data_IF_958611947468
#
_entry.id   IF_958611947468
#
_cell.length_a   1.000
_cell.length_b   1.000
_cell.length_c   1.000
_cell.angle_alpha   90.00
_cell.angle_beta   90.00
_cell.angle_gamma   90.00
#
_symmetry.space_group_name_H-M   'P 1'
#
loop_
_entity.id
_entity.type
_entity.pdbx_description
1 polymer ?
#
# COMPACT_ATOMS: atom_id res chain seq x y z
N UNK A 1 -42.94 -35.17 25.70
CA UNK A 1 -42.16 -34.29 25.28
C UNK A 1 -40.72 -33.94 25.46
N UNK A 2 -40.05 -34.12 24.55
CA UNK A 2 -39.04 -34.20 24.44
C UNK A 2 -38.19 -33.25 23.43
N UNK A 3 -37.85 -31.90 23.02
CA UNK A 3 -37.26 -30.77 22.52
C UNK A 3 -35.78 -30.96 22.38
N UNK A 4 -35.14 -31.71 21.37
CA UNK A 4 -33.39 -32.05 21.01
C UNK A 4 -33.32 -30.76 20.74
N UNK A 5 -32.10 -30.02 21.27
CA UNK A 5 -31.51 -28.71 20.59
C UNK A 5 -30.23 -29.18 19.80
N UNK A 6 -30.42 -28.89 18.51
CA UNK A 6 -29.45 -29.27 18.15
C UNK A 6 -28.48 -27.93 17.86
N UNK A 7 -27.05 -28.16 18.59
CA UNK A 7 -25.99 -26.99 18.72
C UNK A 7 -25.21 -27.54 17.78
N UNK A 8 -25.39 -26.06 17.37
CA UNK A 8 -24.56 -26.50 15.46
C UNK A 8 -22.98 -25.59 16.14
N UNK A 9 -22.07 -26.30 16.11
CA UNK A 9 -20.49 -25.68 16.58
C UNK A 9 -19.74 -24.82 15.16
N UNK A 10 -20.13 -23.67 14.91
CA UNK A 10 -19.44 -22.74 14.14
C UNK A 10 -17.92 -22.79 14.67
N UNK A 11 -16.95 -24.17 14.16
CA UNK A 11 -16.04 -24.12 14.37
C UNK A 11 -15.73 -22.45 13.34
N UNK A 12 -14.51 -21.51 13.64
CA UNK A 12 -14.40 -20.31 13.12
C UNK A 12 -13.33 -20.96 12.30
N UNK A 13 -13.13 -20.92 10.93
CA UNK A 13 -12.09 -21.05 10.21
C UNK A 13 -11.13 -19.89 10.03
N UNK A 14 -10.22 -20.26 10.48
CA UNK A 14 -8.98 -18.99 10.66
C UNK A 14 -8.88 -18.59 9.17
N UNK A 15 -8.97 -17.06 10.06
CA UNK A 15 -9.07 -16.17 8.41
C UNK A 15 -7.98 -16.13 7.81
N UNK A 16 -7.76 -16.91 6.26
CA UNK A 16 -6.71 -17.61 5.49
C UNK A 16 -6.23 -15.71 4.90
N UNK A 17 -4.85 -15.13 5.58
CA UNK A 17 -4.84 -14.02 4.73
C UNK A 17 -4.75 -14.13 3.20
N UNK A 18 -5.45 -13.67 2.23
CA UNK A 18 -5.07 -14.08 1.30
C UNK A 18 -3.78 -12.94 0.48
N UNK A 19 -3.13 -13.60 -0.40
CA UNK A 19 -1.82 -12.76 -1.01
C UNK A 19 -3.35 -11.79 -1.85
N UNK A 20 -2.31 -10.82 -2.05
CA UNK A 20 -2.84 -9.92 -2.84
C UNK A 20 -1.80 -9.34 -3.89
N UNK A 21 -2.76 -9.66 -4.60
CA UNK A 21 -2.01 -9.41 -6.39
C UNK A 21 -2.04 -7.98 -6.15
N UNK A 22 -0.22 -7.81 -6.32
CA UNK A 22 -0.23 -5.98 -6.41
C UNK A 22 0.19 -6.23 -7.86
N UNK A 23 -1.05 -5.67 -8.70
CA UNK A 23 -1.46 -5.23 -10.26
C UNK A 23 -1.20 -3.96 -10.29
N UNK A 24 -0.35 -3.82 -11.23
CA UNK A 24 -0.11 -2.21 -12.13
C UNK A 24 -1.45 -1.80 -12.24
N UNK A 25 -1.93 -1.16 -11.36
CA UNK A 25 -3.29 -0.54 -11.58
C UNK A 25 -3.68 0.05 -13.23
N UNK A 26 -4.96 0.65 -13.91
CA UNK A 26 -4.77 1.12 -14.96
C UNK A 26 -5.62 2.42 -14.63
N UNK A 27 -5.05 3.22 -15.14
CA UNK A 27 -5.77 4.82 -15.17
C UNK A 27 -7.41 4.46 -15.51
N UNK A 28 -8.07 4.92 -14.47
CA UNK A 28 -9.62 4.85 -14.94
C UNK A 28 -9.90 4.13 -13.92
N UNK A 29 -9.05 3.05 -13.48
CA UNK A 29 -9.80 2.12 -12.02
C UNK A 29 -10.28 2.53 -11.55
N UNK A 30 -11.35 2.05 -10.46
CA UNK A 30 -11.65 2.05 -9.44
C UNK A 30 -11.76 0.67 -8.26
N UNK A 31 -11.34 0.95 -6.97
CA UNK A 31 -10.69 0.14 -6.16
C UNK A 31 -11.46 -0.35 -4.97
N UNK A 32 -12.44 -0.92 -4.92
CA UNK A 32 -12.68 -1.29 -3.53
C UNK A 32 -12.09 -1.69 -2.74
N UNK A 33 -11.93 -1.81 -1.61
CA UNK A 33 -11.40 -1.79 -0.40
C UNK A 33 -12.42 -3.38 -0.07
N UNK A 34 -12.09 -4.40 0.24
CA UNK A 34 -12.14 -5.59 0.91
C UNK A 34 -13.39 -5.69 1.99
N UNK A 35 -13.49 -4.88 2.29
CA UNK A 35 -14.19 -4.49 3.58
C UNK A 35 -15.70 -3.32 3.70
N UNK A 36 -15.52 -3.01 2.21
CA UNK A 36 -16.79 -2.32 1.41
C UNK A 36 -16.69 -1.21 2.11
N UNK A 37 -15.53 -0.63 3.14
CA UNK A 37 -15.60 0.47 3.60
C UNK A 37 -14.99 2.11 3.06
N UNK A 38 -14.29 1.96 1.88
CA UNK A 38 -13.54 2.39 1.01
C UNK A 38 -13.43 2.42 -0.49
N UNK A 39 -13.30 3.53 -1.15
CA UNK A 39 -13.10 3.33 -2.11
C UNK A 39 -11.49 4.37 -3.25
N UNK A 40 -10.74 3.57 -3.89
CA UNK A 40 -9.76 4.38 -4.51
C UNK A 40 -9.99 4.73 -5.66
N UNK A 41 -9.82 5.53 -6.47
CA UNK A 41 -10.20 6.20 -7.79
C UNK A 41 -8.32 6.50 -8.33
N UNK A 42 -8.31 5.54 -9.17
CA UNK A 42 -6.79 6.42 -9.97
C UNK A 42 -6.72 6.45 -11.38
N UNK A 43 -6.00 7.69 -11.06
CA UNK A 43 -5.50 8.63 -12.75
C UNK A 43 -4.52 8.54 -12.37
N UNK A 44 -3.51 8.62 -14.09
CA UNK A 44 -2.57 9.32 -14.61
C UNK A 44 -2.51 10.23 -14.63
N UNK A 45 -1.25 10.93 -14.03
CA UNK A 45 -0.64 12.21 -14.43
C UNK A 45 -0.38 12.61 -15.70
N UNK A 46 -0.81 13.41 -16.16
CA UNK A 46 -0.57 13.60 -17.76
C UNK A 46 0.43 13.59 -18.13
N UNK A 47 1.16 13.31 -19.02
CA UNK A 47 2.86 13.76 -19.87
C UNK A 47 3.86 12.95 -18.44
N UNK A 48 3.50 12.14 -17.85
CA UNK A 48 4.60 11.57 -16.39
C UNK A 48 4.70 10.21 -16.32
N UNK A 49 3.74 9.56 -17.10
CA UNK A 49 3.44 8.05 -16.62
C UNK A 49 2.99 7.65 -14.95
N UNK A 50 3.11 8.59 -14.49
CA UNK A 50 2.95 8.42 -12.87
C UNK A 50 1.52 8.46 -11.97
N UNK A 51 0.91 7.84 -11.53
CA UNK A 51 -0.25 7.48 -11.55
C UNK A 51 -0.71 8.21 -9.47
N UNK A 52 -1.93 8.95 -9.67
CA UNK A 52 -2.31 9.80 -8.60
C UNK A 52 -3.67 8.99 -7.84
N UNK A 53 -3.93 8.82 -6.84
CA UNK A 53 -5.34 7.76 -6.15
C UNK A 53 -5.87 8.89 -5.48
N UNK A 54 -6.88 8.90 -5.31
CA UNK A 54 -7.80 9.28 -4.73
C UNK A 54 -8.52 8.56 -3.94
N UNK A 55 -8.17 8.45 -2.70
CA UNK A 55 -9.19 7.73 -1.46
C UNK A 55 -10.42 7.98 -1.03
N UNK A 56 -11.48 7.43 -1.25
CA UNK A 56 -12.47 8.08 -0.46
C UNK A 56 -12.90 6.96 0.72
N UNK A 57 -12.72 7.45 2.44
CA UNK A 57 -13.17 6.40 2.99
C UNK A 57 -14.13 6.91 4.02
N UNK A 58 -14.63 6.09 5.37
CA UNK A 58 -15.53 6.03 5.79
C UNK A 58 -16.30 7.24 6.08
N UNK A 59 -17.17 8.10 5.92
CA UNK A 59 -17.96 9.09 6.03
C UNK A 59 -17.72 10.25 5.23
N UNK A 60 -16.92 9.84 3.88
CA UNK A 60 -16.74 10.30 2.50
C UNK A 60 -15.54 11.50 3.15
N UNK A 61 -14.47 10.89 3.84
CA UNK A 61 -13.54 12.04 4.08
C UNK A 61 -12.54 11.64 2.80
N UNK A 62 -11.82 12.44 2.31
CA UNK A 62 -10.89 11.76 1.26
C UNK A 62 -9.60 12.88 1.66
N UNK A 63 -8.59 11.28 0.98
CA UNK A 63 -7.05 11.48 0.72
C UNK A 63 -6.49 11.54 -1.17
N UNK A 64 -5.12 12.05 -0.77
CA UNK A 64 -4.73 11.59 -2.39
C UNK A 64 -3.60 11.24 -1.98
N UNK A 65 -3.09 10.96 -2.97
CA UNK A 65 -1.68 10.56 -3.02
C UNK A 65 -1.41 10.53 -4.66
N UNK A 66 0.09 10.50 -4.62
CA UNK A 66 0.43 11.28 -6.18
C UNK A 66 1.86 10.22 -6.20
N UNK A 67 2.09 9.92 -7.39
CA UNK A 67 3.69 9.46 -8.00
C UNK A 67 3.53 7.79 -7.35
N UNK A 68 2.47 7.36 -7.22
CA UNK A 68 2.50 5.72 -7.45
C UNK A 68 2.44 4.83 -8.33
N UNK A 69 3.63 3.84 -7.96
CA UNK A 69 3.46 2.72 -9.41
C UNK A 69 3.05 1.22 -8.64
N UNK A 70 2.75 1.14 -7.33
CA UNK A 70 2.40 -0.27 -6.88
C UNK A 70 1.81 0.15 -5.81
N UNK A 71 0.14 -0.25 -5.40
CA UNK A 71 -0.26 -0.64 -4.49
C UNK A 71 -1.80 -1.65 -4.72
N UNK A 72 -2.07 -2.02 -3.28
CA UNK A 72 -2.77 -3.18 -3.49
C UNK A 72 -3.85 -2.82 -1.51
N UNK A 73 -4.54 -3.52 -1.66
CA UNK A 73 -5.33 -4.11 -0.16
C UNK A 73 -5.22 -4.66 1.29
N UNK A 74 -4.82 -4.28 1.54
CA UNK A 74 -4.59 -5.54 2.71
C UNK A 74 -5.25 -5.26 4.43
N UNK A 75 -5.94 -6.41 4.87
CA UNK A 75 -6.89 -6.33 5.67
C UNK A 75 -7.91 -4.76 6.02
N UNK A 76 -8.31 -4.09 4.93
CA UNK A 76 -9.15 -3.14 4.30
C UNK A 76 -8.31 -1.74 4.50
N UNK A 77 -6.79 -1.89 4.79
CA UNK A 77 -5.67 -1.17 4.41
C UNK A 77 -5.33 -0.54 3.09
N UNK A 78 -5.18 0.24 2.67
CA UNK A 78 -4.24 0.32 1.17
C UNK A 78 -3.25 0.40 1.04
N UNK A 79 -2.14 -0.33 0.98
CA UNK A 79 -0.67 0.24 0.81
C UNK A 79 -0.54 0.75 -0.52
N UNK A 80 0.34 1.48 -0.60
CA UNK A 80 1.20 2.25 -2.20
C UNK A 80 2.55 2.17 -2.00
N UNK A 81 3.25 1.86 -2.85
CA UNK A 81 4.43 2.86 -2.94
C UNK A 81 4.46 3.80 -3.83
N UNK A 82 5.37 4.67 -3.10
CA UNK A 82 5.57 6.18 -3.70
C UNK A 82 6.67 6.39 -4.30
N UNK A 83 6.78 6.98 -5.16
CA UNK A 83 8.67 6.81 -6.02
C UNK A 83 8.52 8.39 -6.32
N UNK A 84 9.68 8.80 -6.65
CA UNK A 84 10.19 10.86 -6.38
C UNK A 84 9.74 10.68 -7.95
N UNK A 85 8.08 11.64 -8.79
CA UNK A 85 8.62 12.39 -9.12
C UNK A 85 8.08 14.28 -9.27
N UNK A 86 6.67 13.95 -7.89
CA UNK A 86 6.42 15.22 -7.56
C UNK A 86 5.99 15.02 -6.40
N UNK A 87 6.31 14.14 -5.25
CA UNK A 87 5.96 13.99 -3.72
C UNK A 87 6.94 13.15 -3.07
N UNK A 88 6.50 12.69 -1.84
CA UNK A 88 7.78 12.38 -1.10
C UNK A 88 7.39 10.89 -0.99
N UNK A 89 8.61 10.45 -1.27
CA UNK A 89 9.08 8.82 -1.76
C UNK A 89 8.89 7.99 -0.63
N UNK A 90 8.35 6.81 -0.30
CA UNK A 90 7.99 6.24 0.61
C UNK A 90 6.88 5.41 0.01
N UNK A 91 6.89 3.82 1.26
CA UNK A 91 5.60 3.26 1.51
C UNK A 91 4.46 3.58 2.36
N UNK A 92 3.19 3.97 1.98
CA UNK A 92 2.45 4.56 2.91
C UNK A 92 1.30 3.22 2.88
N UNK A 93 0.68 3.56 4.16
CA UNK A 93 -1.00 2.93 4.62
C UNK A 93 -1.62 3.90 4.52
N UNK A 94 -2.82 3.78 4.15
CA UNK A 94 -3.93 4.27 4.04
C UNK A 94 -5.00 3.28 5.21
N UNK A 95 -5.46 3.90 6.55
CA UNK A 95 -6.39 3.27 7.03
C UNK A 95 -8.08 3.31 6.69
N UNK A 96 -8.55 2.87 6.55
CA UNK A 96 -10.35 3.01 6.18
C UNK A 96 -10.75 3.78 7.17
N UNK A 97 -10.89 2.61 8.65
CA UNK A 97 -11.41 3.05 9.59
C UNK A 97 -11.52 4.35 10.37
N UNK A 98 -10.17 4.69 10.26
CA UNK A 98 -9.67 6.06 11.00
C UNK A 98 -9.99 6.93 9.98
N UNK A 99 -9.18 7.32 8.83
CA UNK A 99 -8.72 7.87 7.89
C UNK A 99 -7.70 8.37 8.16
N UNK A 100 -6.67 7.58 8.57
CA UNK A 100 -5.40 8.22 8.48
C UNK A 100 -4.45 7.60 7.54
N UNK A 101 -3.60 8.29 7.21
CA UNK A 101 -2.58 8.29 5.89
C UNK A 101 -1.42 8.49 7.07
N UNK A 102 -0.71 7.02 7.08
CA UNK A 102 1.34 7.16 7.48
C UNK A 102 1.85 6.45 6.70
N UNK A 103 3.09 6.92 7.18
CA UNK A 103 4.09 6.41 6.27
C UNK A 103 4.89 5.46 7.09
N UNK A 104 4.85 3.75 6.23
CA UNK A 104 5.66 2.99 7.08
C UNK A 104 6.91 3.08 6.86
N UNK A 105 7.65 3.03 5.70
CA UNK A 105 9.13 3.36 4.59
C UNK A 105 9.02 4.58 4.29
N UNK A 106 9.86 5.43 5.31
CA UNK A 106 10.59 6.83 4.91
C UNK A 106 11.04 6.85 3.46
N UNK A 107 11.39 7.99 2.65
CA UNK A 107 12.76 7.55 1.71
C UNK A 107 13.64 8.49 2.90
N UNK A 108 15.52 8.02 2.95
CA UNK A 108 16.51 8.63 3.78
C UNK A 108 17.32 9.27 2.63
N UNK A 109 17.38 8.86 1.48
CA UNK A 109 18.16 9.79 0.94
C UNK A 109 17.79 11.06 0.32
N UNK A 110 18.35 11.86 0.67
CA UNK A 110 17.52 13.39 0.44
C UNK A 110 18.86 14.31 -0.51
N UNK A 111 18.67 15.07 -1.24
CA UNK A 111 19.81 15.83 -1.73
C UNK A 111 19.63 16.99 -2.08
N UNK A 112 20.33 18.09 -2.91
CA UNK A 112 19.95 19.30 -3.66
C UNK A 112 18.74 19.26 -4.41
N UNK A 113 18.67 18.18 -5.59
CA UNK A 113 17.33 18.07 -6.58
C UNK A 113 16.84 17.31 -6.04
N UNK A 114 16.84 16.58 -4.63
CA UNK A 114 15.58 15.42 -4.05
C UNK A 114 15.43 16.18 -2.45
N UNK A 115 14.92 17.28 -2.45
CA UNK A 115 14.32 17.66 -1.09
C UNK A 115 13.81 16.72 0.06
N UNK A 116 12.77 15.88 -0.48
CA UNK A 116 12.01 15.14 -0.43
C UNK A 116 12.16 13.86 -0.05
N UNK A 117 13.35 13.61 -0.97
CA UNK A 117 13.96 12.22 -1.58
C UNK A 117 14.16 11.38 -2.86
N UNK A 118 15.06 10.85 -2.94
CA UNK A 118 15.13 10.78 -4.34
C UNK A 118 15.63 8.60 -4.18
N UNK A 119 15.24 8.09 -3.09
CA UNK A 119 14.30 6.71 -2.98
C UNK A 119 13.27 6.37 -3.73
N UNK A 120 13.49 5.10 -4.88
CA UNK A 120 12.62 4.40 -5.06
C UNK A 120 12.14 3.07 -4.37
N UNK A 121 11.04 3.08 -4.64
CA UNK A 121 10.55 1.83 -3.92
C UNK A 121 9.65 1.04 -4.83
N UNK A 122 9.71 -0.41 -5.13
CA UNK A 122 9.09 -1.25 -5.88
C UNK A 122 8.10 -2.27 -4.80
N UNK A 123 7.03 -1.85 -4.69
CA UNK A 123 5.79 -3.24 -3.95
C UNK A 123 6.14 -4.35 -4.51
N UNK A 124 6.64 -5.59 -3.82
CA UNK A 124 6.35 -6.58 -4.28
C UNK A 124 5.11 -8.23 -4.41
N UNK A 125 5.25 -7.76 -2.61
CA UNK A 125 3.88 -8.43 -2.22
C UNK A 125 3.53 -8.44 -1.14
N UNK A 126 2.37 -8.20 -0.33
CA UNK A 126 1.30 -8.26 1.02
C UNK A 126 1.09 -9.76 1.10
N UNK A 127 1.47 -10.07 2.57
CA UNK A 127 0.83 -11.59 2.59
C UNK A 127 0.84 -11.91 4.15
N UNK A 128 -0.17 -11.83 4.97
CA UNK A 128 0.06 -12.71 6.35
C UNK A 128 0.39 -11.14 7.03
N UNK A 129 0.05 -9.90 6.65
CA UNK A 129 0.55 -8.82 7.36
C UNK A 129 2.10 -8.37 7.32
N UNK A 130 3.09 -8.81 6.21
CA UNK A 130 4.48 -8.78 5.67
C UNK A 130 4.16 -8.30 4.90
N UNK A 131 4.55 -7.16 4.23
CA UNK A 131 4.92 -5.94 2.68
C UNK A 131 6.69 -6.83 2.78
N UNK A 132 6.53 -7.04 1.46
CA UNK A 132 7.90 -6.89 0.74
C UNK A 132 8.01 -5.82 -0.41
N UNK A 133 8.98 -5.43 -0.37
CA UNK A 133 9.15 -4.36 -1.51
C UNK A 133 10.93 -4.67 -1.61
N UNK A 134 11.03 -3.98 -2.57
CA UNK A 134 12.86 -3.49 -3.81
C UNK A 134 12.45 -1.82 -3.45
N UNK A 135 14.04 -1.59 -2.80
CA UNK A 135 14.26 -0.43 -2.88
C UNK A 135 15.85 0.34 -3.09
N UNK A 136 15.59 1.50 -3.98
CA UNK A 136 16.69 2.01 -4.57
C UNK A 136 17.16 3.30 -4.04
N UNK A 137 18.17 3.52 -3.50
CA UNK A 137 18.63 4.95 -2.67
C UNK A 137 18.48 6.34 -3.72
N UNK A 138 18.45 5.90 -4.77
CA UNK A 138 18.34 6.90 -5.90
C UNK A 138 18.14 6.57 -7.05
N UNK A 139 16.38 7.18 -7.62
CA UNK A 139 15.98 7.14 -8.64
C UNK A 139 16.63 6.92 -9.90
N UNK A 140 17.82 8.21 -10.08
CA UNK A 140 18.37 8.89 -10.95
C UNK A 140 19.96 7.57 -11.19
N UNK A 141 20.33 7.10 -10.82
CA UNK A 141 21.34 5.86 -10.88
C UNK A 141 21.30 5.25 -11.91
N UNK A 142 22.62 5.19 -12.62
CA UNK A 142 22.37 4.17 -13.37
C UNK A 142 22.17 2.40 -13.20
N UNK A 143 22.37 2.57 -11.93
CA UNK A 143 22.61 1.40 -11.56
C UNK A 143 20.57 0.90 -10.54
N UNK A 144 19.80 1.91 -10.63
CA UNK A 144 18.74 1.36 -10.15
C UNK A 144 18.14 0.46 -10.35
N UNK A 145 17.67 -0.56 -11.19
CA UNK A 145 17.71 -1.94 -11.80
C UNK A 145 18.19 -2.75 -10.59
N UNK A 146 19.55 -3.00 -10.49
CA UNK A 146 20.73 -3.79 -10.24
C UNK A 146 19.80 -3.74 -8.30
N UNK A 147 19.60 -2.15 -8.14
CA UNK A 147 19.94 -1.67 -6.40
C UNK A 147 18.56 -2.10 -6.45
N UNK A 148 17.65 -1.97 -6.91
CA UNK A 148 16.09 -2.33 -6.55
C UNK A 148 16.52 -4.13 -6.03
N UNK A 149 16.69 -5.21 -7.35
CA UNK A 149 17.12 -6.23 -7.11
C UNK A 149 17.87 -6.97 -6.17
N UNK A 150 18.73 -6.25 -5.57
CA UNK A 150 20.10 -6.72 -4.35
C UNK A 150 19.25 -6.07 -2.94
N UNK A 151 18.03 -4.93 -3.30
CA UNK A 151 17.66 -4.39 -2.23
C UNK A 151 16.41 -5.28 -1.41
N UNK A 152 16.01 -6.27 -1.61
CA UNK A 152 14.84 -6.68 -1.63
C UNK A 152 14.58 -6.38 0.35
N UNK A 153 13.66 -5.88 0.80
CA UNK A 153 13.37 -5.63 2.02
C UNK A 153 11.86 -6.29 2.31
N UNK A 154 11.67 -6.55 3.83
CA UNK A 154 10.31 -6.55 4.74
C UNK A 154 9.86 -5.61 5.49
N UNK A 155 8.77 -5.55 6.08
CA UNK A 155 8.13 -4.85 6.84
C UNK A 155 6.93 -5.48 7.51
N UNK A 156 6.74 -5.51 8.84
CA UNK A 156 5.64 -6.09 9.04
C UNK A 156 4.91 -4.56 9.40
N UNK A 157 3.59 -4.91 9.23
CA UNK A 157 2.55 -4.41 9.38
C UNK A 157 1.17 -5.14 10.39
N UNK A 158 1.96 -4.35 12.02
CA UNK A 158 0.64 -4.41 12.60
C UNK A 158 -0.57 -3.89 13.27
N UNK A 159 -1.60 -4.35 13.86
CA UNK A 159 -3.07 -4.12 13.61
C UNK A 159 -3.14 -3.07 14.08
N UNK A 160 -2.45 -1.83 14.46
CA UNK A 160 -2.75 -0.55 14.51
C UNK A 160 -1.66 0.10 13.39
N UNK A 161 -1.19 -0.43 12.05
CA UNK A 161 -0.84 -0.01 11.27
C UNK A 161 0.53 0.79 11.18
N UNK A 162 1.46 -0.03 12.35
CA UNK A 162 2.71 0.68 12.99
C UNK A 162 3.58 -0.45 11.95
N UNK A 163 4.99 0.43 11.66
CA UNK A 163 5.46 -0.90 10.98
C UNK A 163 6.64 -1.23 12.70
N UNK A 164 6.16 -2.60 12.79
CA UNK A 164 7.36 -3.14 13.16
C UNK A 164 8.97 -3.87 12.73
N UNK A 165 9.99 -3.52 12.69
CA UNK A 165 11.19 -3.99 12.52
C UNK A 165 11.59 -4.80 13.01
#
# INVERSE_FOLDING_TARGET
MTRTFLLLLVLGLPHVAQAVDLKRQESGSVLASPLGDCTCFVHEIEGTGARAVKMVGKHGKVRKLRDILEMGWVDGKLVAAVSPIYSRPGIYLWNCEDNSLRVLVPATNKNRAWPDGADFFRLLRVENGVLEYEHAPDVDSPTLEDDLTRNRKSVRINSIGKAVR
#
